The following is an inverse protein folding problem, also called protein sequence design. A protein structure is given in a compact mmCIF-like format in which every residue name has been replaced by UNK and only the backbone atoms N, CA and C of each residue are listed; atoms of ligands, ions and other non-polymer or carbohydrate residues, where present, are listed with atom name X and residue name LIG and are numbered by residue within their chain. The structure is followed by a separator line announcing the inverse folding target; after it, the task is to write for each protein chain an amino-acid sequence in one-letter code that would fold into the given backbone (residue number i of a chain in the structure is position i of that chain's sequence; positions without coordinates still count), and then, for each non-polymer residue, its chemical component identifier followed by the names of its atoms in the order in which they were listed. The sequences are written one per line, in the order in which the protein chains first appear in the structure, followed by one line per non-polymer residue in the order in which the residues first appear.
data_IF_905530235983
#
_entry.id   IF_905530235983
#
_cell.length_a   1.000
_cell.length_b   1.000
_cell.length_c   1.000
_cell.angle_alpha   90.00
_cell.angle_beta   90.00
_cell.angle_gamma   90.00
#
_symmetry.space_group_name_H-M   'P 1'
#
loop_
_entity.id
_entity.type
_entity.pdbx_description
1 polymer ?
#
# COMPACT_ATOMS: atom_id res chain seq x y z
N UNK A 1 -11.47 -28.81 -2.98
CA UNK A 1 -11.18 -30.14 -4.42
C UNK A 1 -10.52 -29.87 -5.16
N UNK A 2 -9.85 -28.53 -6.50
CA UNK A 2 -9.28 -28.59 -6.74
C UNK A 2 -7.67 -28.31 -6.87
N UNK A 3 -8.09 -27.48 -5.25
CA UNK A 3 -6.23 -27.57 -4.54
C UNK A 3 -5.78 -28.81 -4.25
N UNK A 4 -6.76 -29.71 -3.57
CA UNK A 4 -6.00 -31.43 -3.23
C UNK A 4 -5.55 -31.84 -4.24
N UNK A 5 -6.21 -31.91 -5.52
CA UNK A 5 -5.96 -32.82 -6.60
C UNK A 5 -4.69 -32.08 -7.37
N UNK A 6 -4.18 -30.88 -6.78
CA UNK A 6 -3.24 -30.09 -7.34
C UNK A 6 -2.09 -30.77 -6.95
N UNK A 7 -2.56 -30.66 -5.62
CA UNK A 7 -1.56 -30.88 -4.39
C UNK A 7 -1.19 -32.60 -4.41
N UNK A 8 -1.78 -33.71 -4.82
CA UNK A 8 -1.64 -35.05 -4.40
C UNK A 8 -0.53 -35.07 -6.21
N UNK A 9 -0.45 -34.75 -7.09
CA UNK A 9 0.40 -34.70 -8.78
C UNK A 9 1.86 -34.29 -7.69
N UNK A 10 2.04 -33.81 -6.85
CA UNK A 10 3.92 -33.32 -6.80
C UNK A 10 4.09 -32.65 -7.65
N UNK A 11 3.42 -31.18 -7.71
CA UNK A 11 3.98 -30.43 -8.85
C UNK A 11 5.40 -29.28 -8.25
N UNK A 12 5.97 -29.11 -9.67
CA UNK A 12 7.15 -28.64 -9.52
C UNK A 12 6.78 -26.80 -9.06
N UNK A 13 5.48 -26.52 -9.40
CA UNK A 13 4.66 -25.43 -9.66
C UNK A 13 3.33 -25.17 -9.58
N UNK A 14 3.07 -24.56 -8.72
CA UNK A 14 1.70 -24.01 -8.83
C UNK A 14 0.91 -22.98 -9.48
N UNK A 15 0.04 -22.41 -10.04
CA UNK A 15 -0.44 -21.91 -10.61
C UNK A 15 -1.65 -21.97 -10.33
N UNK A 16 -2.29 -20.72 -9.41
CA UNK A 16 -3.33 -20.34 -8.58
C UNK A 16 -4.03 -19.17 -9.29
N UNK A 17 -4.78 -19.31 -9.98
CA UNK A 17 -5.89 -18.15 -10.73
C UNK A 17 -7.33 -17.86 -9.94
N UNK A 18 -7.21 -16.91 -9.12
CA UNK A 18 -8.23 -15.67 -8.35
C UNK A 18 -9.30 -16.74 -7.28
N UNK A 19 -8.43 -17.57 -6.81
CA UNK A 19 -8.69 -19.09 -6.17
C UNK A 19 -9.98 -18.42 -4.74
N UNK A 20 -9.50 -17.37 -4.42
CA UNK A 20 -10.59 -17.11 -3.17
C UNK A 20 -11.70 -15.84 -3.32
N UNK A 21 -11.64 -15.59 -4.48
CA UNK A 21 -12.54 -14.46 -4.73
C UNK A 21 -14.35 -14.65 -4.72
N UNK A 22 -14.37 -15.76 -4.21
CA UNK A 22 -15.85 -16.67 -4.59
C UNK A 22 -16.22 -17.26 -2.90
N UNK A 23 -15.61 -16.42 -2.23
CA UNK A 23 -15.58 -16.52 -0.92
C UNK A 23 -16.08 -15.58 0.25
N UNK A 24 -16.26 -16.04 0.98
CA UNK A 24 -17.48 -14.99 2.30
C UNK A 24 -15.59 -14.39 2.81
N UNK A 25 -15.85 -13.43 3.60
CA UNK A 25 -14.85 -13.07 4.57
C UNK A 25 -13.73 -13.62 5.25
N UNK A 26 -14.77 -14.20 6.13
CA UNK A 26 -14.05 -14.83 7.05
C UNK A 26 -13.49 -16.25 6.79
N UNK A 27 -14.33 -16.99 5.66
CA UNK A 27 -13.56 -18.49 5.35
C UNK A 27 -12.28 -18.22 4.55
N UNK A 28 -12.46 -16.63 3.32
CA UNK A 28 -11.26 -16.34 2.76
C UNK A 28 -10.04 -15.99 3.63
N UNK A 29 -10.12 -15.43 4.71
CA UNK A 29 -8.90 -15.61 5.58
C UNK A 29 -8.34 -16.87 5.91
N UNK A 30 -9.39 -17.84 6.52
CA UNK A 30 -8.90 -19.04 6.86
C UNK A 30 -7.98 -20.12 6.05
N UNK A 31 -8.81 -20.07 4.45
CA UNK A 31 -8.06 -20.41 3.61
C UNK A 31 -6.81 -19.63 3.00
N UNK A 32 -6.33 -18.38 3.06
CA UNK A 32 -5.12 -17.33 2.46
C UNK A 32 -4.28 -18.67 3.62
N UNK A 33 -4.61 -18.18 5.05
CA UNK A 33 -3.48 -19.00 5.86
C UNK A 33 -3.60 -20.27 5.90
N UNK A 34 -4.25 -20.96 5.45
CA UNK A 34 -3.72 -22.42 5.30
C UNK A 34 -3.00 -22.54 3.86
N UNK A 35 -3.58 -22.02 2.57
CA UNK A 35 -2.67 -21.76 1.65
C UNK A 35 -1.28 -21.44 1.53
N UNK A 36 -0.95 -21.00 1.91
CA UNK A 36 0.13 -19.90 2.78
C UNK A 36 1.12 -20.62 3.42
N UNK A 37 0.65 -21.51 4.40
CA UNK A 37 1.13 -22.52 5.46
C UNK A 37 1.60 -23.90 4.16
N UNK A 38 0.79 -24.51 3.42
CA UNK A 38 1.17 -25.76 3.11
C UNK A 38 1.81 -24.83 1.96
N UNK A 39 2.02 -24.10 1.31
CA UNK A 39 2.93 -23.63 0.33
C UNK A 39 4.45 -23.46 0.83
N UNK A 40 4.46 -22.75 2.11
CA UNK A 40 5.45 -22.92 3.29
C UNK A 40 6.17 -24.69 2.91
N UNK A 41 5.41 -25.28 3.91
CA UNK A 41 5.43 -26.39 3.88
C UNK A 41 5.97 -27.43 2.58
N UNK A 42 5.37 -27.07 1.66
CA UNK A 42 5.92 -27.91 0.55
C UNK A 42 6.92 -27.16 -0.11
N UNK A 43 7.22 -25.84 -0.35
CA UNK A 43 8.71 -25.73 -0.42
C UNK A 43 8.48 -24.96 -2.05
N UNK A 44 7.46 -25.38 -2.59
CA UNK A 44 6.86 -25.27 -4.46
C UNK A 44 6.68 -24.01 -4.74
N UNK A 45 7.71 -23.65 -5.74
CA UNK A 45 6.88 -22.27 -6.40
C UNK A 45 5.51 -22.01 -6.85
N UNK A 46 5.23 -21.21 -6.60
CA UNK A 46 3.55 -20.60 -6.84
C UNK A 46 3.22 -19.25 -6.82
N UNK A 47 2.67 -19.68 -8.56
CA UNK A 47 2.55 -18.14 -8.95
C UNK A 47 0.67 -18.16 -9.06
N UNK A 48 0.65 -16.93 -7.99
CA UNK A 48 -1.00 -16.36 -7.46
C UNK A 48 -1.48 -15.21 -8.52
N UNK A 49 -2.68 -15.22 -9.24
CA UNK A 49 -2.70 -14.36 -9.72
C UNK A 49 -4.42 -13.95 -8.57
N UNK A 50 -4.33 -12.69 -8.40
CA UNK A 50 -5.25 -11.74 -7.57
C UNK A 50 -5.59 -10.23 -7.95
N UNK A 51 -6.61 -9.72 -7.66
CA UNK A 51 -6.86 -8.55 -7.56
C UNK A 51 -6.86 -8.07 -6.39
N UNK A 52 -6.88 -9.10 -5.31
CA UNK A 52 -7.30 -8.75 -3.79
C UNK A 52 -5.67 -8.00 -3.19
N UNK A 53 -5.52 -7.11 -2.76
CA UNK A 53 -4.35 -6.71 -2.41
C UNK A 53 -4.13 -7.11 -0.59
N UNK A 54 -4.66 -7.41 -0.14
CA UNK A 54 -4.58 -8.13 1.04
C UNK A 54 -3.97 -10.05 0.56
N UNK A 55 -4.38 -10.32 -0.27
CA UNK A 55 -4.14 -11.31 -0.25
C UNK A 55 -2.40 -11.41 -0.86
N UNK A 56 -2.58 -10.48 -1.94
CA UNK A 56 -1.10 -9.95 -2.36
C UNK A 56 -0.07 -9.63 -1.26
N UNK A 57 -0.49 -8.79 -0.48
CA UNK A 57 0.84 -8.50 0.32
C UNK A 57 0.64 -9.69 1.63
N UNK A 58 -0.08 -10.30 1.83
CA UNK A 58 0.08 -11.27 2.79
C UNK A 58 0.72 -12.41 2.46
N UNK A 59 0.19 -12.64 1.34
CA UNK A 59 0.93 -14.21 0.89
C UNK A 59 2.23 -14.18 0.30
N UNK A 60 2.66 -13.36 -0.59
CA UNK A 60 3.54 -13.24 -1.39
C UNK A 60 4.90 -12.82 -1.20
N UNK A 61 6.42 -13.89 -1.31
CA UNK A 61 7.61 -13.28 -0.96
C UNK A 61 7.94 -12.06 -2.23
N UNK A 62 7.50 -12.02 -3.61
CA UNK A 62 7.15 -11.08 -4.27
C UNK A 62 6.43 -11.06 -5.44
N UNK A 63 6.01 -9.74 -5.52
CA UNK A 63 4.82 -9.42 -6.11
C UNK A 63 5.53 -8.57 -7.36
N UNK A 64 4.38 -8.88 -8.68
CA UNK A 64 4.47 -8.41 -9.70
C UNK A 64 2.53 -7.43 -10.36
N UNK A 65 3.13 -6.37 -9.83
CA UNK A 65 1.84 -5.28 -9.82
C UNK A 65 1.83 -5.08 -11.47
N UNK A 66 0.76 -5.34 -12.16
CA UNK A 66 0.44 -5.24 -13.71
C UNK A 66 -0.81 -3.74 -13.72
N UNK A 67 -0.86 -3.43 -15.13
CA UNK A 67 -1.78 -2.63 -15.61
C UNK A 67 -1.70 -2.49 -17.28
N UNK A 68 -2.80 -3.10 -17.41
CA UNK A 68 -3.34 -2.65 -18.69
C UNK A 68 -2.20 -3.49 -19.89
N UNK A 69 -1.69 -4.69 -19.14
CA UNK A 69 -1.01 -5.66 -19.79
C UNK A 69 0.38 -5.45 -19.57
N UNK A 70 0.75 -3.96 -18.77
CA UNK A 70 2.73 -3.77 -18.77
C UNK A 70 2.94 -4.06 -16.88
N UNK A 71 4.07 -4.39 -17.00
CA UNK A 71 4.17 -4.31 -15.15
C UNK A 71 4.66 -2.81 -15.07
N UNK A 72 3.89 -2.70 -13.68
CA UNK A 72 4.07 -1.33 -13.51
C UNK A 72 5.48 -1.29 -12.13
N UNK A 73 5.39 -2.21 -11.39
CA UNK A 73 6.43 -2.59 -10.35
C UNK A 73 6.56 -3.86 -9.86
N UNK A 74 7.50 -4.46 -9.45
CA UNK A 74 8.37 -5.53 -9.34
C UNK A 74 8.64 -5.41 -8.03
N UNK A 75 8.64 -6.45 -6.85
CA UNK A 75 9.21 -6.16 -5.87
C UNK A 75 8.95 -6.93 -4.30
N UNK A 76 9.60 -7.34 -3.42
CA UNK A 76 8.38 -7.22 -2.17
C UNK A 76 7.62 -6.74 -2.21
N UNK A 77 6.40 -7.56 -0.97
CA UNK A 77 5.07 -5.81 -0.72
C UNK A 77 5.68 -5.09 0.13
N UNK A 78 7.08 -5.01 0.53
CA UNK A 78 7.76 -3.91 1.36
C UNK A 78 8.16 -2.48 0.57
N UNK A 79 8.75 -3.28 -0.58
CA UNK A 79 9.16 -2.52 -1.83
C UNK A 79 7.75 -1.76 -2.16
N UNK A 80 6.71 -2.14 -2.30
CA UNK A 80 5.64 -2.16 -3.38
C UNK A 80 5.12 -0.49 -2.96
N UNK A 81 4.88 -1.27 -0.78
CA UNK A 81 4.18 -0.16 -0.16
C UNK A 81 4.99 1.00 0.25
N UNK A 82 6.47 1.13 0.66
CA UNK A 82 7.25 1.75 1.02
C UNK A 82 8.02 2.80 0.15
N UNK A 83 8.20 2.11 -1.07
CA UNK A 83 8.87 2.69 -2.33
C UNK A 83 8.37 2.37 -3.59
N UNK A 84 6.98 2.95 -3.89
CA UNK A 84 5.95 3.26 -4.90
C UNK A 84 6.70 3.85 -5.75
N UNK A 85 7.20 3.43 -7.45
CA UNK A 85 8.38 4.25 -8.42
C UNK A 85 6.76 4.93 -9.31
N UNK A 86 5.89 5.25 -9.08
CA UNK A 86 4.54 5.46 -9.45
C UNK A 86 3.40 6.30 -8.49
N UNK A 87 2.90 7.31 -8.83
CA UNK A 87 1.71 7.42 -8.51
C UNK A 87 0.83 6.41 -8.36
N UNK A 88 0.59 5.77 -9.59
CA UNK A 88 -0.67 4.47 -9.54
C UNK A 88 -0.47 3.82 -8.56
N UNK A 89 1.17 3.00 -8.63
CA UNK A 89 1.75 1.90 -7.13
C UNK A 89 1.07 2.36 -5.86
N UNK A 90 1.70 3.42 -5.78
CA UNK A 90 1.20 4.61 -4.47
C UNK A 90 -0.26 4.55 -4.01
N UNK A 91 -0.99 4.49 -5.11
CA UNK A 91 -2.36 4.74 -4.90
C UNK A 91 -2.97 3.49 -4.72
N UNK A 92 -2.50 2.49 -5.69
CA UNK A 92 -3.10 0.92 -5.89
C UNK A 92 -2.68 0.54 -4.66
N UNK A 93 -1.22 0.68 -3.95
CA UNK A 93 -1.10 -0.30 -2.72
C UNK A 93 -1.24 0.42 -1.72
N UNK A 94 -1.96 -0.57 -0.47
CA UNK A 94 -2.43 -0.20 0.81
C UNK A 94 -4.12 0.14 1.28
N UNK A 95 -4.34 -0.05 2.30
CA UNK A 95 -5.72 0.31 2.48
C UNK A 95 -5.76 1.02 3.61
N UNK A 96 -6.71 2.01 4.35
CA UNK A 96 -6.81 2.64 3.48
C UNK A 96 -5.89 3.81 1.69
N UNK A 97 -6.47 3.81 0.80
CA UNK A 97 -5.31 4.26 0.01
C UNK A 97 -5.12 5.83 0.68
N UNK A 98 -3.79 5.63 0.05
CA UNK A 98 -3.03 7.26 -0.05
C UNK A 98 -3.69 8.07 -0.58
N UNK A 99 -3.30 9.13 0.53
CA UNK A 99 -4.01 10.86 0.22
C UNK A 99 -2.78 11.15 -0.69
N UNK A 100 -3.58 12.37 -1.59
CA UNK A 100 -2.41 12.95 -2.67
C UNK A 100 -2.61 14.36 -2.24
N UNK A 101 -2.32 14.95 -2.19
CA UNK A 101 -2.13 16.36 -2.05
C UNK A 101 -1.29 17.39 -3.03
N UNK A 102 -2.12 18.19 -3.95
CA UNK A 102 -0.82 18.81 -4.94
C UNK A 102 -0.64 20.19 -3.76
N UNK A 103 0.90 20.54 -3.80
CA UNK A 103 1.51 21.40 -3.06
C UNK A 103 2.46 22.04 -3.87
N UNK A 104 2.49 22.84 -3.06
CA UNK A 104 4.20 23.37 -3.84
C UNK A 104 5.47 23.96 -2.96
N UNK A 105 6.58 23.31 -3.88
CA UNK A 105 7.84 24.04 -2.74
C UNK A 105 8.12 25.06 -2.60
N UNK A 106 8.26 25.64 -1.23
CA UNK A 106 8.16 26.60 -0.77
C UNK A 106 9.50 26.82 0.37
N UNK A 107 10.14 28.26 0.51
CA UNK A 107 11.02 28.13 1.72
C UNK A 107 10.40 29.07 3.09
N UNK A 108 10.58 28.91 3.78
CA UNK A 108 9.48 29.64 5.36
C UNK A 108 10.79 29.45 6.11
N UNK A 109 10.96 30.21 6.94
CA UNK A 109 11.68 30.56 7.89
C UNK A 109 13.23 29.74 7.86
N UNK A 110 13.75 29.52 6.54
CA UNK A 110 15.48 28.95 6.08
C UNK A 110 14.89 27.64 6.05
N UNK A 111 13.78 27.09 6.14
CA UNK A 111 13.71 25.81 5.68
C UNK A 111 12.51 25.32 4.64
N UNK A 112 12.39 24.35 4.16
CA UNK A 112 11.54 23.66 2.40
C UNK A 112 10.12 23.50 3.42
N UNK A 113 9.19 23.78 2.77
CA UNK A 113 7.74 23.14 3.05
C UNK A 113 7.14 23.17 2.03
N UNK A 114 5.92 22.49 1.86
CA UNK A 114 5.45 21.81 1.23
C UNK A 114 3.84 22.98 1.26
N UNK A 115 3.52 23.81 0.49
CA UNK A 115 2.04 24.71 0.96
C UNK A 115 1.42 23.70 -0.37
N UNK A 116 -0.08 23.67 0.74
CA UNK A 116 -1.19 22.29 -0.65
C UNK A 116 -2.34 23.82 0.66
N UNK A 117 -2.08 24.89 -0.42
CA UNK A 117 -3.49 25.80 0.17
C UNK A 117 -3.14 26.57 1.16
N UNK A 118 -3.95 26.25 1.89
CA UNK A 118 -3.51 26.95 3.46
C UNK A 118 -2.65 26.01 4.44
N UNK A 119 -2.57 24.64 4.17
CA UNK A 119 -2.00 23.84 4.96
C UNK A 119 -0.06 24.10 4.24
N UNK A 120 0.83 24.14 5.68
CA UNK A 120 1.72 24.04 5.71
C UNK A 120 2.35 22.76 6.08
N UNK A 121 3.27 21.74 5.21
CA UNK A 121 4.07 20.97 5.99
C UNK A 121 5.29 20.61 5.46
N UNK A 122 5.79 20.50 6.74
CA UNK A 122 7.35 20.08 6.92
C UNK A 122 8.15 19.52 5.76
N UNK A 123 9.13 19.81 5.21
CA UNK A 123 9.46 18.72 4.40
C UNK A 123 10.73 17.97 5.34
N UNK A 124 10.75 16.13 5.34
CA UNK A 124 11.36 15.26 5.66
C UNK A 124 12.56 15.65 5.25
N UNK A 125 13.83 15.61 6.51
CA UNK A 125 15.16 15.90 6.07
C UNK A 125 15.83 15.15 5.30
N UNK A 126 15.39 13.77 4.63
CA UNK A 126 15.74 12.89 4.08
C UNK A 126 15.10 13.07 2.38
N UNK A 127 14.35 14.10 2.48
CA UNK A 127 13.95 14.36 1.03
C UNK A 127 14.10 15.91 0.94
N UNK A 128 15.24 16.42 1.85
CA UNK A 128 15.18 17.94 2.04
C UNK A 128 16.55 18.11 0.37
N UNK A 129 17.12 17.66 0.63
CA UNK A 129 17.89 17.66 -0.84
C UNK A 129 17.71 17.41 -2.05
N UNK A 130 16.66 16.32 -2.26
CA UNK A 130 15.73 16.11 -3.46
C UNK A 130 14.83 17.81 -3.86
N UNK A 131 14.07 18.05 -2.84
CA UNK A 131 13.21 19.14 -2.74
C UNK A 131 13.90 20.14 -3.02
N UNK A 132 15.22 20.63 -3.20
CA UNK A 132 15.44 21.91 -3.07
C UNK A 132 15.70 22.20 -5.05
N UNK A 133 15.55 21.16 -6.08
CA UNK A 133 15.33 21.19 -7.34
C UNK A 133 14.04 21.32 -7.63
N UNK A 134 13.26 21.46 -6.70
CA UNK A 134 11.89 21.67 -6.93
C UNK A 134 11.27 22.77 -6.65
N UNK A 135 12.03 23.47 -5.71
CA UNK A 135 11.66 24.95 -5.33
C UNK A 135 10.69 25.55 -5.72
N UNK A 136 10.05 26.48 -5.46
CA UNK A 136 8.99 27.07 -6.38
C UNK A 136 8.05 26.22 -7.74
N UNK A 137 8.26 25.07 -7.63
CA UNK A 137 7.55 23.70 -8.49
C UNK A 137 6.34 23.39 -7.41
N UNK A 138 5.26 23.08 -8.58
CA UNK A 138 3.84 21.81 -7.93
C UNK A 138 4.55 20.35 -7.74
N UNK A 139 4.23 19.86 -6.84
CA UNK A 139 4.82 19.01 -6.52
C UNK A 139 3.49 17.76 -5.86
N UNK A 140 3.23 16.30 -5.77
CA UNK A 140 2.25 15.85 -5.22
C UNK A 140 3.18 15.57 -4.00
N UNK A 141 2.10 15.36 -3.05
CA UNK A 141 3.01 14.99 -1.43
C UNK A 141 1.74 13.94 -1.36
N UNK A 142 2.68 12.72 -0.93
CA UNK A 142 1.34 11.55 -0.62
C UNK A 142 1.57 11.35 1.02
N UNK A 143 0.37 10.82 1.52
CA UNK A 143 -0.12 10.94 3.47
C UNK A 143 -0.38 9.61 3.38
N UNK A 144 0.14 8.37 3.77
CA UNK A 144 -0.79 8.16 4.07
C UNK A 144 -1.52 7.64 5.38
N UNK A 145 -2.96 7.24 5.41
CA UNK A 145 -3.34 7.35 6.93
C UNK A 145 -2.57 7.07 7.99
N UNK A 146 -2.26 5.55 7.40
CA UNK A 146 -1.45 4.88 8.51
C UNK A 146 0.12 5.58 9.29
N UNK A 147 -0.13 6.29 8.54
CA UNK A 147 1.39 7.25 9.35
C UNK A 147 1.06 8.33 10.12
N UNK A 148 -0.54 8.64 9.89
CA UNK A 148 -0.80 9.98 10.53
C UNK A 148 -1.11 9.65 11.91
N UNK A 149 -0.86 10.44 13.14
CA UNK A 149 -0.46 10.42 14.58
C UNK A 149 -1.51 11.34 14.97
N UNK A 150 -2.87 11.35 15.89
CA UNK A 150 -3.40 12.32 16.54
C UNK A 150 -2.12 12.50 17.58
N UNK A 151 -2.22 14.48 17.25
CA UNK A 151 -1.31 15.42 18.19
C UNK A 151 -1.91 16.02 19.39
N UNK A 152 -2.04 16.44 20.22
CA UNK A 152 -2.85 17.60 21.04
C UNK A 152 -3.19 18.53 20.26
N UNK A 153 -4.02 19.43 21.07
CA UNK A 153 -4.15 20.40 20.30
C UNK A 153 -3.30 21.93 20.01
N UNK A 154 -3.40 22.18 18.80
CA UNK A 154 -2.13 22.92 18.55
C UNK A 154 -0.79 22.51 18.25
N UNK A 155 -0.78 21.34 18.71
CA UNK A 155 0.69 20.71 18.56
C UNK A 155 0.79 19.77 16.83
N UNK A 156 -0.11 19.77 16.30
CA UNK A 156 -0.15 19.02 15.21
C UNK A 156 0.38 19.83 13.98
N UNK A 157 1.04 18.84 13.00
CA UNK A 157 0.88 20.01 11.04
C UNK A 157 -0.17 20.47 10.93
N UNK A 158 -0.74 19.39 11.09
CA UNK A 158 -2.28 18.88 10.26
C UNK A 158 -3.64 19.41 11.38
N UNK A 159 -4.40 20.66 11.28
CA UNK A 159 -5.60 20.71 11.80
C UNK A 159 -6.66 20.45 11.22
N UNK A 160 -7.55 20.03 11.58
CA UNK A 160 -8.80 19.50 11.03
C UNK A 160 -10.29 18.91 11.81
N UNK A 161 -11.32 19.38 11.36
CA UNK A 161 -12.50 18.99 11.64
C UNK A 161 -12.91 17.14 11.46
N UNK A 162 -12.79 16.55 11.95
CA UNK A 162 -14.07 15.20 11.99
C UNK A 162 -15.07 15.64 11.45
N UNK A 163 -15.51 14.87 9.95
CA UNK A 163 -16.91 15.22 9.38
C UNK A 163 -17.46 13.96 9.41
N UNK A 164 -16.80 12.52 9.43
CA UNK A 164 -17.17 11.51 9.54
C UNK A 164 -16.71 10.68 10.24
N UNK A 165 -16.98 9.47 10.91
CA UNK A 165 -16.54 8.01 11.27
C UNK A 165 -16.87 7.19 10.84
N UNK A 166 -16.61 6.66 10.14
CA UNK A 166 -16.58 4.83 9.82
C UNK A 166 -16.16 3.57 10.67
N UNK A 167 -17.14 3.42 11.52
CA UNK A 167 -16.45 1.87 12.46
C UNK A 167 -15.98 0.82 11.49
N UNK A 168 -15.01 0.36 11.63
CA UNK A 168 -14.33 -0.67 11.30
C UNK A 168 -14.30 -1.85 12.30
N UNK A 169 -14.99 -1.91 13.47
CA UNK A 169 -15.09 -3.03 13.92
C UNK A 169 -13.88 -3.06 15.24
N UNK A 170 -12.80 -2.78 15.64
CA UNK A 170 -11.59 -2.90 15.70
C UNK A 170 -11.20 -1.55 15.74
N UNK A 171 -11.57 -0.32 15.04
CA UNK A 171 -10.72 0.87 14.41
C UNK A 171 -11.70 1.58 13.74
N UNK A 172 -11.77 2.96 13.66
CA UNK A 172 -12.33 3.74 12.53
C UNK A 172 -11.47 4.37 11.49
N UNK A 173 -12.47 4.58 10.32
CA UNK A 173 -12.02 5.61 9.45
C UNK A 173 -12.35 7.34 9.39
#
# INVERSE_FOLDING_TARGET
VAVGRALVRDPQVFLLDELLGNLDAKLRDQVRYELKKIQTQLGVTTIYVTHDQTEAMTMADHIVLMKDGHIMQQGTPNDLYAHPNSLFVASFVGTPQINKLTCKVVEKGGSLAFQCGELLLSVPDDLTALMQQYKGKEVIVGLRPSELTLAPEGQGEIEGTVDSVEPLGDGFI
#
